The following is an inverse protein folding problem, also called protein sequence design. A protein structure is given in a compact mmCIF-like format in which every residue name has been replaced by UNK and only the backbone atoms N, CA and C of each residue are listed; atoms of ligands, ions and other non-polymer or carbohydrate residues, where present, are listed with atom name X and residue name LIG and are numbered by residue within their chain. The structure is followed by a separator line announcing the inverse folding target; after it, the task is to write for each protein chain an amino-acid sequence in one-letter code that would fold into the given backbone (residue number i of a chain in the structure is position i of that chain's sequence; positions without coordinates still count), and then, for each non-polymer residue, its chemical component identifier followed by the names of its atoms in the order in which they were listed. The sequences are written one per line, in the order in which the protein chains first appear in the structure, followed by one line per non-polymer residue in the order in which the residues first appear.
data_IF_329153479465
#
_entry.id   IF_329153479465
#
_cell.length_a   1.000
_cell.length_b   1.000
_cell.length_c   1.000
_cell.angle_alpha   90.00
_cell.angle_beta   90.00
_cell.angle_gamma   90.00
#
_symmetry.space_group_name_H-M   'P 1'
#
loop_
_entity.id
_entity.type
_entity.pdbx_description
1 polymer ?
#
# COMPACT_ATOMS: atom_id res chain seq x y z
N UNK A 1 22.11 3.22 -0.12
CA UNK A 1 20.84 3.03 0.07
C UNK A 1 20.39 3.36 1.35
N UNK A 2 19.89 4.88 1.78
CA UNK A 2 19.10 5.10 2.76
C UNK A 2 17.22 4.52 3.00
N UNK A 3 16.40 4.32 3.80
CA UNK A 3 15.14 3.95 3.71
C UNK A 3 14.73 4.71 5.45
N UNK A 4 13.77 4.85 4.69
CA UNK A 4 12.42 5.19 5.82
C UNK A 4 11.24 4.02 5.87
N UNK A 5 10.81 3.80 7.21
CA UNK A 5 9.57 3.13 7.09
C UNK A 5 9.23 3.98 8.52
N UNK A 6 7.37 3.26 8.28
CA UNK A 6 6.50 3.57 9.53
C UNK A 6 7.10 2.54 11.19
N UNK A 7 7.83 3.51 12.09
CA UNK A 7 8.27 2.74 12.91
C UNK A 7 7.48 2.54 14.50
N UNK A 8 7.67 2.39 15.12
CA UNK A 8 9.16 2.24 15.68
C UNK A 8 9.58 0.42 15.05
N UNK A 9 11.20 0.53 15.52
CA UNK A 9 11.68 -1.39 14.74
C UNK A 9 11.12 -2.32 15.27
N UNK A 10 10.63 -2.99 14.71
CA UNK A 10 9.45 -4.69 15.64
C UNK A 10 8.14 -4.27 14.93
N UNK A 11 7.65 -3.16 14.20
CA UNK A 11 6.83 -3.37 13.41
C UNK A 11 6.70 -3.88 12.46
N UNK A 12 5.38 -4.27 11.66
CA UNK A 12 5.18 -4.97 10.37
C UNK A 12 5.46 -3.98 9.71
N UNK A 13 5.75 -2.89 9.23
CA UNK A 13 6.60 -2.20 8.61
C UNK A 13 7.71 -2.10 8.35
N UNK A 14 8.74 -2.67 8.92
CA UNK A 14 10.14 -2.69 9.23
C UNK A 14 9.71 -4.30 8.34
N UNK A 15 8.98 -5.13 9.24
CA UNK A 15 9.81 -6.80 8.39
C UNK A 15 9.17 -6.35 6.95
N UNK A 16 7.99 -6.09 6.19
CA UNK A 16 8.08 -5.56 4.72
C UNK A 16 9.18 -4.73 4.43
N UNK A 17 9.70 -3.74 5.10
CA UNK A 17 11.11 -3.65 4.38
C UNK A 17 12.25 -4.49 4.56
N UNK A 18 12.45 -5.50 5.30
CA UNK A 18 13.80 -5.97 5.52
C UNK A 18 13.37 -7.04 4.45
N UNK A 19 12.09 -7.61 4.35
CA UNK A 19 12.31 -8.91 2.99
C UNK A 19 12.78 -7.80 1.44
N UNK A 20 13.24 -6.51 1.25
CA UNK A 20 13.31 -5.60 -0.12
C UNK A 20 14.93 -6.57 0.30
N UNK A 21 15.72 -7.00 -0.95
CA UNK A 21 16.67 -7.34 -1.34
C UNK A 21 17.93 -5.72 -0.71
N UNK A 22 18.82 -6.31 0.05
CA UNK A 22 19.83 -5.22 0.22
C UNK A 22 19.29 -4.54 1.43
N UNK A 23 18.22 -4.18 1.90
CA UNK A 23 17.66 -3.32 2.95
C UNK A 23 18.31 -4.16 4.46
N UNK A 24 18.19 -4.84 4.79
CA UNK A 24 19.01 -5.24 5.61
C UNK A 24 20.41 -4.65 6.23
N UNK A 25 21.17 -4.30 5.31
CA UNK A 25 22.68 -3.83 5.36
C UNK A 25 22.58 -2.93 5.09
N UNK A 26 21.25 -1.92 4.92
CA UNK A 26 21.38 -0.26 4.40
C UNK A 26 20.91 0.40 5.93
N UNK A 27 20.77 1.40 5.78
CA UNK A 27 20.68 2.56 7.38
C UNK A 27 19.07 2.40 7.11
N UNK A 28 18.45 2.14 8.00
CA UNK A 28 17.24 2.58 7.54
C UNK A 28 16.57 3.33 9.25
N UNK A 29 15.78 4.33 9.04
CA UNK A 29 15.82 5.24 9.57
C UNK A 29 14.23 4.86 9.88
N UNK A 30 13.72 4.63 11.31
CA UNK A 30 11.84 5.36 11.76
C UNK A 30 11.41 6.41 10.90
N UNK A 31 10.26 6.16 10.97
CA UNK A 31 9.76 7.50 11.09
C UNK A 31 8.23 7.34 11.87
N UNK A 32 7.78 8.56 12.52
CA UNK A 32 6.89 8.36 13.35
C UNK A 32 5.24 8.43 12.82
N UNK A 33 5.32 8.70 11.42
CA UNK A 33 3.82 8.88 10.76
C UNK A 33 4.13 8.95 8.77
N UNK A 34 2.97 8.46 8.05
CA UNK A 34 3.27 8.35 6.44
C UNK A 34 3.98 9.88 6.45
N UNK A 35 2.98 10.82 6.40
CA UNK A 35 3.58 12.33 6.29
C UNK A 35 4.46 12.46 6.58
N UNK A 36 5.25 11.71 7.82
CA UNK A 36 6.85 11.95 8.20
C UNK A 36 7.81 11.35 7.51
N UNK A 37 7.94 9.91 7.00
CA UNK A 37 7.90 9.36 6.36
C UNK A 37 8.42 9.91 4.78
N UNK A 38 7.47 10.32 4.49
CA UNK A 38 7.21 11.22 2.77
C UNK A 38 7.68 12.52 2.87
N UNK A 39 7.76 13.20 3.81
CA UNK A 39 8.64 14.68 4.04
C UNK A 39 10.05 14.10 4.18
N UNK A 40 10.88 13.52 4.50
CA UNK A 40 12.36 12.83 4.55
C UNK A 40 12.44 12.30 3.25
N UNK A 41 11.51 11.54 1.97
CA UNK A 41 11.81 11.15 1.08
C UNK A 41 11.71 12.29 0.30
N UNK A 42 10.96 13.20 0.16
CA UNK A 42 11.12 14.85 0.09
C UNK A 42 11.89 15.22 -0.28
N UNK A 43 12.26 15.26 1.17
CA UNK A 43 13.89 16.23 1.27
C UNK A 43 15.05 15.54 1.07
N UNK A 44 14.83 14.48 0.31
CA UNK A 44 16.32 13.43 -0.06
C UNK A 44 16.88 13.28 1.30
N UNK A 45 16.10 13.24 2.29
CA UNK A 45 17.17 12.57 3.22
C UNK A 45 17.62 10.98 3.38
N UNK A 46 16.07 10.73 2.31
CA UNK A 46 15.84 8.93 2.28
C UNK A 46 16.00 8.76 0.65
N UNK A 47 16.40 7.38 0.06
CA UNK A 47 16.17 6.93 -1.16
C UNK A 47 15.20 6.72 -1.26
N UNK A 48 14.47 5.73 -0.25
CA UNK A 48 13.45 5.40 -0.31
C UNK A 48 12.41 5.03 1.27
N UNK A 49 11.48 4.75 1.03
CA UNK A 49 10.06 4.79 1.75
C UNK A 49 8.78 3.86 2.11
N UNK A 50 9.33 2.90 2.95
CA UNK A 50 7.90 1.48 3.17
C UNK A 50 7.24 2.31 3.89
N UNK A 51 5.51 2.19 3.43
CA UNK A 51 4.30 2.60 4.43
C UNK A 51 3.34 1.10 3.80
N UNK A 52 2.76 0.99 4.67
CA UNK A 52 1.18 0.16 4.57
C UNK A 52 0.41 0.98 3.66
N UNK A 53 0.04 0.55 2.51
CA UNK A 53 -1.22 1.27 1.83
C UNK A 53 -2.62 0.26 1.83
N UNK A 54 -2.58 -1.28 2.34
CA UNK A 54 -4.03 -1.87 2.26
C UNK A 54 -3.61 -2.94 3.40
N UNK A 55 -5.29 -3.39 3.91
CA UNK A 55 -5.07 -3.99 4.87
C UNK A 55 -6.39 -5.11 4.53
N UNK A 56 -6.02 -6.39 4.72
CA UNK A 56 -7.51 -7.37 3.89
C UNK A 56 -8.03 -7.32 4.63
N UNK A 57 -7.98 -6.64 6.05
CA UNK A 57 -9.50 -6.46 7.20
C UNK A 57 -10.16 -5.12 7.19
N UNK A 58 -8.82 -4.06 6.95
CA UNK A 58 -9.79 -3.24 7.30
C UNK A 58 -9.96 -1.86 5.88
N UNK A 59 -9.64 -2.68 4.83
CA UNK A 59 -9.22 -2.06 3.60
C UNK A 59 -7.84 -1.13 3.49
N UNK A 60 -8.07 -0.03 2.54
CA UNK A 60 -7.05 1.01 2.05
C UNK A 60 -6.92 2.03 3.53
N UNK A 61 -5.17 1.83 3.87
CA UNK A 61 -4.59 2.79 4.63
C UNK A 61 -5.08 4.48 4.20
N UNK A 62 -5.91 5.12 4.66
CA UNK A 62 -6.60 7.00 4.23
C UNK A 62 -5.41 7.45 4.47
N UNK A 63 -4.24 7.38 5.28
CA UNK A 63 -3.54 8.04 5.80
C UNK A 63 -2.14 8.51 4.56
N UNK A 64 -1.86 7.11 4.19
CA UNK A 64 -0.92 6.83 3.43
C UNK A 64 -1.83 7.15 1.12
N UNK A 65 -3.20 6.78 1.63
CA UNK A 65 -3.10 7.38 -0.37
C UNK A 65 -3.63 8.61 -0.33
N UNK A 66 -3.86 9.72 0.59
CA UNK A 66 -3.69 11.02 0.87
C UNK A 66 -2.23 11.69 0.98
N UNK A 67 -1.35 10.97 1.27
CA UNK A 67 -0.36 11.59 1.80
C UNK A 67 0.39 11.35 0.13
N UNK A 68 0.12 10.49 -0.38
CA UNK A 68 1.20 9.65 -1.79
C UNK A 68 -0.01 10.85 -2.75
N UNK A 69 -1.19 11.28 -2.82
CA UNK A 69 -1.84 11.66 -3.78
C UNK A 69 -1.46 13.18 -3.14
N UNK A 70 -1.33 13.67 -2.03
CA UNK A 70 -0.60 15.04 -2.05
C UNK A 70 0.90 15.32 -2.38
N UNK A 71 1.74 14.28 -2.61
CA UNK A 71 2.83 14.18 -3.20
C UNK A 71 3.23 14.28 -4.40
N UNK A 72 4.38 15.30 -4.56
CA UNK A 72 4.51 15.34 -6.10
C UNK A 72 6.36 14.72 -6.80
N UNK A 73 5.84 13.67 -7.81
CA UNK A 73 7.23 12.90 -8.04
C UNK A 73 7.78 12.00 -7.58
N UNK A 74 6.68 11.37 -6.81
CA UNK A 74 7.00 10.01 -5.48
C UNK A 74 6.44 9.11 -6.80
N UNK A 75 7.05 7.78 -7.02
CA UNK A 75 6.49 6.66 -7.66
C UNK A 75 6.55 5.12 -6.59
N UNK A 76 5.32 4.69 -6.53
CA UNK A 76 5.43 2.96 -5.97
C UNK A 76 6.61 2.37 -7.02
N UNK A 77 7.41 1.15 -6.22
CA UNK A 77 8.57 0.85 -7.35
C UNK A 77 8.46 -0.76 -6.90
N UNK A 78 8.00 -1.37 -5.79
CA UNK A 78 7.77 -2.70 -5.34
C UNK A 78 6.38 -2.53 -4.34
N UNK A 79 5.65 -3.80 -4.29
CA UNK A 79 5.17 -3.83 -3.02
C UNK A 79 5.30 -5.51 -2.08
N UNK A 80 5.13 -5.00 -1.37
CA UNK A 80 4.85 -6.44 -0.44
C UNK A 80 3.49 -6.73 0.20
N UNK A 81 3.55 -7.85 0.34
CA UNK A 81 2.39 -8.59 1.46
C UNK A 81 3.28 -9.10 2.40
N UNK A 82 2.60 -8.60 3.49
CA UNK A 82 3.31 -9.41 4.91
C UNK A 82 2.06 -10.08 5.65
N UNK A 83 1.88 -11.40 5.90
CA UNK A 83 1.24 -11.73 6.68
C UNK A 83 0.78 -11.61 8.00
N UNK A 84 -0.59 -11.01 8.80
CA UNK A 84 -0.42 -10.55 10.06
C UNK A 84 -0.65 -11.03 10.94
N UNK A 85 0.58 -11.66 12.08
CA UNK A 85 0.24 -12.29 13.20
C UNK A 85 0.07 -11.68 14.28
N UNK A 86 -0.29 -11.74 15.11
CA UNK A 86 -0.27 -11.00 16.22
C UNK A 86 -0.06 -12.03 17.46
N UNK A 87 0.62 -11.48 18.62
CA UNK A 87 1.26 -12.63 20.15
C UNK A 87 0.78 -11.38 21.34
N UNK A 88 0.39 -12.09 22.05
CA UNK A 88 0.65 -11.52 23.50
C UNK A 88 1.59 -11.67 24.23
N UNK A 89 2.09 -10.87 24.22
CA UNK A 89 3.16 -10.73 25.48
C UNK A 89 3.38 -10.06 27.05
N UNK A 90 4.20 -10.09 27.37
CA UNK A 90 4.45 -9.74 29.40
C UNK A 90 5.45 -9.16 29.60
N UNK A 91 5.86 -8.47 30.19
CA UNK A 91 7.29 -7.92 30.79
C UNK A 91 8.17 -9.24 31.71
N UNK A 92 6.89 -10.32 32.31
CA UNK A 92 7.24 -11.29 33.35
C UNK A 92 6.18 -12.71 32.71
N UNK A 93 6.76 -13.62 33.06
CA UNK A 93 6.13 -15.28 33.32
C UNK A 93 5.22 -14.85 33.91
N UNK A 94 3.74 -14.74 33.31
CA UNK A 94 2.38 -15.00 33.94
C UNK A 94 1.13 -15.54 33.65
N UNK A 95 0.23 -16.39 34.37
CA UNK A 95 -0.87 -17.05 34.00
C UNK A 95 -1.58 -16.00 32.79
N UNK A 96 -2.24 -16.50 31.42
CA UNK A 96 -2.75 -15.88 30.83
C UNK A 96 -4.20 -15.25 31.88
N UNK A 97 -4.98 -16.14 32.65
CA UNK A 97 -5.81 -15.68 33.41
C UNK A 97 -5.94 -14.71 34.37
N UNK A 98 -4.46 -14.09 34.79
CA UNK A 98 -3.80 -13.20 35.56
C UNK A 98 -3.94 -11.79 34.69
N UNK A 99 -4.30 -11.38 33.22
CA UNK A 99 -4.22 -10.18 32.57
C UNK A 99 -5.48 -10.02 32.73
N UNK A 100 -5.34 -8.47 33.46
CA UNK A 100 -6.32 -7.75 33.66
C UNK A 100 -6.42 -6.17 32.69
N UNK A 101 -5.25 -6.38 32.18
CA UNK A 101 -5.13 -4.85 30.85
C UNK A 101 -4.33 -5.33 30.26
N UNK A 102 -4.57 -5.26 29.10
CA UNK A 102 -3.57 -4.97 27.59
C UNK A 102 -3.66 -3.79 26.71
N UNK A 103 -2.68 -3.60 26.21
CA UNK A 103 -2.18 -2.14 25.90
C UNK A 103 -2.40 -2.82 24.18
N UNK A 104 -2.58 -2.32 23.34
CA UNK A 104 -2.06 -2.10 21.96
C UNK A 104 -2.27 -0.81 21.00
N UNK A 105 -2.29 -0.96 19.83
CA UNK A 105 -2.87 0.36 19.23
C UNK A 105 -4.16 -0.30 18.46
N UNK A 106 -5.41 0.58 18.34
CA UNK A 106 -6.74 0.25 18.05
C UNK A 106 -6.91 -0.54 16.96
N UNK A 107 -6.61 -0.68 15.88
CA UNK A 107 -6.18 -1.46 14.54
C UNK A 107 -6.13 -2.63 14.77
N UNK A 108 -4.84 -3.21 15.65
CA UNK A 108 -4.69 -4.34 16.17
C UNK A 108 -5.75 -5.08 17.52
N UNK A 109 -5.76 -4.10 18.19
CA UNK A 109 -7.32 -4.72 19.04
C UNK A 109 -8.56 -4.98 18.25
N UNK A 110 -8.78 -4.20 17.38
CA UNK A 110 -10.33 -4.91 16.36
C UNK A 110 -10.13 -6.29 15.55
N UNK A 111 -8.37 -6.87 15.56
CA UNK A 111 -8.49 -7.74 14.62
C UNK A 111 -7.80 -8.73 15.70
N UNK A 112 -7.87 -8.74 17.05
CA UNK A 112 -7.68 -9.65 18.33
C UNK A 112 -9.25 -9.56 19.01
N UNK A 113 -10.08 -9.09 18.86
CA UNK A 113 -11.13 -8.93 19.97
C UNK A 113 -12.12 -9.67 20.48
N UNK A 114 -12.55 -10.75 19.08
CA UNK A 114 -12.78 -11.97 19.38
C UNK A 114 -11.82 -12.82 20.01
N UNK A 115 -11.00 -12.99 19.94
CA UNK A 115 -10.11 -13.76 20.71
C UNK A 115 -9.97 -13.53 22.29
N UNK A 116 -9.99 -12.23 22.48
CA UNK A 116 -9.93 -11.57 23.53
C UNK A 116 -11.25 -12.01 24.43
N UNK A 117 -11.84 -11.64 23.91
CA UNK A 117 -13.32 -11.86 24.53
C UNK A 117 -13.29 -13.10 24.76
N UNK A 118 -12.89 -14.39 24.29
CA UNK A 118 -13.57 -16.18 24.79
C UNK A 118 -11.94 -16.02 25.54
N UNK A 119 -10.74 -15.84 25.39
CA UNK A 119 -9.80 -15.99 26.69
C UNK A 119 -9.19 -15.51 27.64
N UNK A 120 -9.72 -13.98 27.46
CA UNK A 120 -9.31 -13.24 28.13
C UNK A 120 -10.48 -11.78 29.02
N UNK A 121 -11.65 -12.47 28.92
CA UNK A 121 -12.97 -11.67 28.90
C UNK A 121 -12.91 -10.57 30.18
N UNK A 122 -12.05 -10.74 31.32
CA UNK A 122 -11.98 -9.67 31.82
C UNK A 122 -10.73 -8.52 31.86
N UNK A 123 -10.44 -8.38 30.75
CA UNK A 123 -9.04 -7.63 30.61
C UNK A 123 -9.75 -6.62 29.79
N UNK A 124 -9.34 -5.85 30.53
CA UNK A 124 -9.29 -4.14 29.81
C UNK A 124 -8.42 -3.34 28.73
N UNK A 125 -9.49 -3.03 27.59
CA UNK A 125 -8.15 -2.69 26.40
C UNK A 125 -7.55 -1.39 26.84
N UNK A 126 -6.23 -0.99 26.84
CA UNK A 126 -5.86 0.44 26.93
C UNK A 126 -5.07 0.79 25.99
N UNK A 127 -5.39 2.03 24.90
CA UNK A 127 -5.01 2.16 23.71
C UNK A 127 -3.74 2.74 23.71
N UNK A 128 -2.15 1.74 22.84
CA UNK A 128 -1.24 2.36 23.09
C UNK A 128 -0.98 3.11 21.26
N UNK A 129 0.00 3.72 20.99
CA UNK A 129 0.33 4.87 19.83
C UNK A 129 0.44 3.66 19.13
N UNK A 130 1.16 2.68 19.12
CA UNK A 130 1.78 1.62 17.97
C UNK A 130 1.56 0.03 19.00
N UNK A 131 1.76 -0.99 18.01
CA UNK A 131 1.83 -2.35 18.58
C UNK A 131 2.77 -2.52 19.37
N UNK A 132 3.95 -2.29 18.59
CA UNK A 132 5.83 -2.28 19.16
C UNK A 132 5.91 -1.47 19.98
N UNK A 133 5.35 0.12 20.14
CA UNK A 133 5.27 0.84 21.32
C UNK A 133 4.12 0.66 22.89
N UNK A 134 3.52 -0.29 22.89
CA UNK A 134 2.56 -0.78 23.83
C UNK A 134 3.35 -1.72 24.55
N UNK A 135 4.29 -2.89 23.71
CA UNK A 135 4.95 -4.14 23.96
C UNK A 135 6.22 -3.51 24.56
N UNK A 136 7.05 -2.59 24.11
CA UNK A 136 8.38 -1.99 24.70
C UNK A 136 8.11 -1.17 26.28
N UNK A 137 6.64 -0.68 25.78
CA UNK A 137 6.32 0.00 27.23
C UNK A 137 5.78 -0.79 28.55
N UNK A 138 5.67 -2.36 28.58
CA UNK A 138 5.75 -3.20 29.69
C UNK A 138 7.06 -3.30 30.06
N UNK A 139 8.44 -2.77 29.41
CA UNK A 139 9.64 -2.56 29.76
C UNK A 139 9.53 -1.36 30.79
N UNK A 140 8.78 -0.60 30.84
CA UNK A 140 9.58 0.81 31.31
C UNK A 140 8.70 0.62 33.01
N UNK A 141 9.77 1.41 33.82
CA UNK A 141 9.32 1.25 34.93
C UNK A 141 7.44 2.19 35.16
N UNK A 142 6.98 1.51 36.04
CA UNK A 142 5.56 2.21 36.39
C UNK A 142 4.72 1.78 34.97
N UNK A 143 4.54 1.00 33.97
CA UNK A 143 3.71 0.47 33.47
C UNK A 143 2.60 -0.18 34.30
N UNK A 144 1.19 -0.41 33.32
CA UNK A 144 -0.03 0.11 33.97
C UNK A 144 -0.71 -1.08 33.57
N UNK A 145 -0.10 -1.59 32.66
CA UNK A 145 -1.08 -2.87 31.99
C UNK A 145 -0.05 -3.89 32.24
N UNK A 146 -0.54 -5.29 31.76
CA UNK A 146 -0.02 -6.62 32.14
C UNK A 146 0.41 -7.10 31.49
N UNK A 147 -0.27 -6.86 30.17
CA UNK A 147 0.14 -7.06 28.71
C UNK A 147 0.01 -6.46 27.39
N UNK A 148 0.77 -7.09 26.56
CA UNK A 148 0.55 -6.62 24.92
C UNK A 148 0.20 -6.76 23.73
N UNK A 149 -0.01 -6.80 22.92
CA UNK A 149 -0.26 -7.36 21.45
C UNK A 149 0.57 -6.16 20.28
N UNK A 150 1.80 -7.78 19.66
CA UNK A 150 2.08 -7.13 19.30
C UNK A 150 2.77 -7.62 18.06
N UNK A 151 3.64 -7.65 16.92
CA UNK A 151 4.02 -8.22 15.79
C UNK A 151 4.75 -9.24 16.49
N UNK A 152 5.26 -10.59 16.26
CA UNK A 152 6.83 -11.54 16.34
C UNK A 152 7.73 -11.19 16.18
N UNK A 153 7.12 -10.27 15.28
CA UNK A 153 8.98 -9.57 14.69
C UNK A 153 9.94 -8.43 15.64
N UNK A 154 8.69 -8.26 16.33
CA UNK A 154 9.52 -7.29 17.70
C UNK A 154 10.29 -8.07 18.90
N UNK A 155 10.08 -9.26 18.82
CA UNK A 155 10.79 -10.42 20.01
C UNK A 155 12.24 -10.54 19.50
N UNK A 156 12.55 -10.20 18.32
CA UNK A 156 14.53 -10.49 17.97
C UNK A 156 14.61 -9.36 18.18
N UNK A 157 13.96 -8.07 18.58
CA UNK A 157 14.60 -6.67 19.24
C UNK A 157 14.31 -7.00 20.74
N UNK A 158 13.42 -7.50 21.44
CA UNK A 158 12.89 -7.29 22.97
C UNK A 158 12.90 -8.92 23.55
N UNK A 159 13.86 -9.85 23.48
CA UNK A 159 13.54 -10.99 23.74
C UNK A 159 13.50 -11.31 25.28
N UNK A 160 13.67 -10.17 25.92
CA UNK A 160 13.37 -10.82 27.17
C UNK A 160 11.65 -10.14 27.60
N UNK A 161 10.96 -9.58 26.77
CA UNK A 161 9.80 -9.97 26.53
C UNK A 161 9.43 -11.53 26.34
N UNK A 162 8.12 -12.16 27.35
CA UNK A 162 7.47 -13.28 27.74
C UNK A 162 6.14 -13.80 26.76
N UNK A 163 5.89 -14.34 25.80
CA UNK A 163 5.06 -14.76 25.08
C UNK A 163 4.07 -15.71 25.71
N UNK A 164 2.98 -14.95 25.96
CA UNK A 164 1.44 -15.65 26.88
C UNK A 164 0.84 -16.55 25.89
N UNK A 165 0.71 -15.59 24.65
CA UNK A 165 0.04 -16.68 23.65
C UNK A 165 0.55 -16.17 22.17
N UNK A 166 0.47 -17.02 20.83
CA UNK A 166 1.06 -16.96 19.95
C UNK A 166 -0.30 -17.05 18.89
N UNK A 167 -0.48 -16.47 17.52
CA UNK A 167 -1.62 -16.71 16.64
C UNK A 167 -2.52 -15.85 17.07
N UNK A 168 -3.20 -15.22 17.94
CA UNK A 168 -4.00 -14.59 18.45
C UNK A 168 -4.94 -13.21 17.35
N UNK A 169 -4.85 -13.42 16.00
CA UNK A 169 -5.22 -12.64 15.20
C UNK A 169 -7.16 -13.66 14.88
N UNK A 170 -8.03 -12.62 15.27
CA UNK A 170 -8.91 -13.65 14.55
C UNK A 170 -9.58 -14.09 13.24
N UNK A 171 -8.69 -12.97 12.62
CA UNK A 171 -8.13 -13.70 10.87
C UNK A 171 -7.14 -14.14 11.00
N UNK A 172 -6.88 -15.41 10.90
CA UNK A 172 -5.34 -16.19 10.32
C UNK A 172 -5.06 -15.78 9.56
N UNK A 173 -5.87 -15.28 8.28
CA UNK A 173 -5.39 -15.30 6.57
C UNK A 173 -5.08 -13.67 6.54
N UNK A 174 -5.12 -13.11 8.06
CA UNK A 174 -4.80 -11.71 7.78
C UNK A 174 -3.75 -10.62 6.81
N UNK A 175 -3.81 -10.04 5.78
CA UNK A 175 -2.74 -9.57 5.22
C UNK A 175 -2.46 -7.92 5.14
N UNK A 176 -1.24 -7.74 5.34
CA UNK A 176 -1.07 -5.84 4.88
C UNK A 176 -0.42 -5.74 4.36
N UNK A 177 -0.94 -5.60 2.94
CA UNK A 177 -0.03 -4.58 1.45
C UNK A 177 1.15 -3.07 1.76
N UNK A 178 2.27 -3.68 1.66
CA UNK A 178 3.09 -2.21 1.44
C UNK A 178 3.23 -2.06 0.16
N UNK A 179 4.51 -0.93 0.42
CA UNK A 179 4.65 0.25 -0.74
C UNK A 179 5.97 1.01 -0.28
N UNK A 180 6.97 0.56 -1.43
CA UNK A 180 8.08 0.84 -1.36
C UNK A 180 8.17 2.03 -2.28
N UNK A 181 8.34 3.40 -2.03
CA UNK A 181 8.00 4.07 -2.54
C UNK A 181 9.55 5.24 -2.63
N UNK A 182 9.69 5.61 -4.08
CA UNK A 182 11.20 6.45 -4.19
C UNK A 182 10.65 7.75 -5.46
N UNK A 183 11.22 8.76 -5.13
CA UNK A 183 11.22 9.81 -6.19
C UNK A 183 12.16 9.65 -7.33
N UNK A 184 13.59 9.13 -7.29
CA UNK A 184 14.70 9.22 -8.23
C UNK A 184 14.67 7.52 -8.68
N UNK A 185 14.14 6.40 -8.19
CA UNK A 185 13.67 5.20 -9.04
C UNK A 185 13.20 5.31 -10.61
N UNK A 186 13.58 4.76 -11.31
CA UNK A 186 12.98 4.29 -12.64
C UNK A 186 11.81 3.68 -12.50
N UNK A 187 11.05 3.60 -13.31
CA UNK A 187 9.99 3.08 -13.19
C UNK A 187 10.81 1.11 -13.43
N UNK A 188 10.49 0.19 -13.05
CA UNK A 188 10.76 -1.22 -12.76
C UNK A 188 10.66 -2.09 -14.19
N UNK A 189 11.29 -2.50 -14.62
CA UNK A 189 10.98 -3.62 -15.82
C UNK A 189 9.82 -4.12 -15.41
N UNK A 190 9.00 -4.79 -16.84
CA UNK A 190 7.82 -5.31 -16.79
C UNK A 190 8.23 -7.06 -16.63
N UNK A 191 7.39 -7.70 -15.72
CA UNK A 191 7.75 -9.38 -15.66
C UNK A 191 6.40 -10.12 -16.31
N UNK A 192 5.40 -9.30 -16.58
CA UNK A 192 4.02 -9.83 -17.09
C UNK A 192 3.10 -10.23 -15.80
N UNK A 193 3.43 -9.96 -14.99
CA UNK A 193 2.77 -9.76 -13.22
C UNK A 193 2.94 -8.40 -12.55
N UNK A 194 2.21 -7.63 -13.17
CA UNK A 194 2.71 -5.85 -12.76
C UNK A 194 1.33 -5.74 -12.13
N UNK A 195 1.66 -4.61 -11.84
CA UNK A 195 0.42 -3.66 -11.10
C UNK A 195 0.52 -2.22 -11.72
N UNK A 196 -0.43 -1.32 -12.11
CA UNK A 196 -0.13 0.12 -12.48
C UNK A 196 -1.24 0.76 -11.26
N UNK A 197 -0.67 1.39 -10.39
CA UNK A 197 -1.33 2.69 -9.34
C UNK A 197 -1.31 3.97 -9.80
N UNK A 198 -2.24 4.59 -9.59
CA UNK A 198 -2.86 5.62 -10.34
C UNK A 198 -3.68 6.20 -9.39
N UNK A 199 -3.41 7.94 -8.82
CA UNK A 199 -4.46 8.50 -8.19
C UNK A 199 -5.56 8.94 -9.59
N UNK A 200 -6.34 9.19 -9.79
CA UNK A 200 -7.46 9.96 -10.72
C UNK A 200 -8.78 10.75 -10.21
N UNK A 201 -8.45 12.40 -10.37
CA UNK A 201 -9.27 12.96 -9.90
C UNK A 201 -10.63 12.72 -10.58
N UNK A 202 -11.76 13.01 -10.44
CA UNK A 202 -12.76 13.44 -10.99
C UNK A 202 -13.06 14.49 -11.19
N UNK A 203 -13.08 14.91 -12.50
CA UNK A 203 -13.23 16.64 -12.87
C UNK A 203 -14.28 17.05 -12.46
N UNK A 204 -16.00 16.43 -12.83
CA UNK A 204 -17.08 16.92 -12.57
C UNK A 204 -18.21 15.93 -11.92
N UNK A 205 -18.10 16.48 -10.32
CA UNK A 205 -19.27 15.16 -9.98
C UNK A 205 -20.80 15.10 -11.00
N UNK A 206 -21.36 14.14 -11.54
CA UNK A 206 -22.28 14.07 -12.57
C UNK A 206 -22.42 12.60 -12.87
N UNK A 207 -23.88 12.12 -13.22
CA UNK A 207 -24.02 11.46 -13.60
C UNK A 207 -23.47 10.35 -14.80
N UNK A 208 -22.86 9.20 -14.82
CA UNK A 208 -21.97 8.82 -15.78
C UNK A 208 -20.39 8.93 -15.77
N UNK A 209 -19.63 9.95 -14.85
CA UNK A 209 -18.88 10.61 -14.87
C UNK A 209 -17.56 9.55 -14.28
N UNK A 210 -18.09 8.49 -12.77
CA UNK A 210 -17.17 6.88 -13.27
C UNK A 210 -17.24 6.48 -13.67
N UNK A 211 -18.06 6.03 -14.73
CA UNK A 211 -18.58 5.13 -15.71
C UNK A 211 -17.38 5.73 -17.03
N UNK A 212 -17.75 6.90 -17.32
CA UNK A 212 -16.94 7.27 -18.53
C UNK A 212 -15.17 6.59 -18.12
N UNK A 213 -14.71 7.23 -16.68
CA UNK A 213 -13.30 6.96 -15.85
C UNK A 213 -12.96 5.27 -16.29
N UNK A 214 -14.00 4.40 -15.99
CA UNK A 214 -14.21 3.12 -15.73
C UNK A 214 -14.10 2.23 -17.25
N UNK A 215 -14.94 3.19 -18.01
CA UNK A 215 -14.74 2.66 -19.46
C UNK A 215 -13.12 2.69 -20.30
N UNK A 216 -12.28 3.55 -19.60
CA UNK A 216 -11.11 3.17 -20.02
C UNK A 216 -9.94 2.46 -19.81
N UNK A 217 -10.58 1.97 -19.16
CA UNK A 217 -9.76 0.60 -19.07
C UNK A 217 -10.69 -0.82 -19.56
N UNK A 218 -11.84 -0.87 -19.23
CA UNK A 218 -12.77 -1.96 -19.21
C UNK A 218 -12.63 -2.26 -21.07
N UNK A 219 -12.52 -1.02 -21.68
CA UNK A 219 -12.68 -1.30 -23.47
C UNK A 219 -11.15 -1.77 -23.89
N UNK A 220 -10.58 -1.65 -22.77
CA UNK A 220 -9.04 -2.12 -23.32
C UNK A 220 -8.21 -3.41 -22.70
N UNK A 221 -9.39 -3.85 -21.94
CA UNK A 221 -9.11 -5.33 -21.49
C UNK A 221 -8.20 -4.93 -20.26
N UNK A 222 -8.34 -3.81 -19.62
CA UNK A 222 -7.52 -3.67 -18.37
C UNK A 222 -8.51 -4.01 -17.09
N UNK A 223 -7.90 -5.29 -15.88
CA UNK A 223 -8.44 -5.26 -15.04
C UNK A 223 -8.26 -4.09 -14.13
N UNK A 224 -9.17 -3.86 -12.98
CA UNK A 224 -9.05 -3.47 -12.01
C UNK A 224 -9.00 -3.83 -10.65
N UNK A 225 -7.82 -4.15 -9.78
CA UNK A 225 -7.65 -4.72 -8.53
C UNK A 225 -7.99 -4.20 -7.55
N UNK A 226 -8.12 -2.93 -7.18
CA UNK A 226 -8.63 -2.17 -6.46
C UNK A 226 -8.90 -0.98 -7.00
N UNK A 227 -10.35 -0.11 -6.45
CA UNK A 227 -10.68 1.13 -6.81
C UNK A 227 -11.07 1.29 -5.14
N UNK A 228 -10.69 3.01 -4.87
CA UNK A 228 -11.12 3.11 -3.45
C UNK A 228 -11.23 5.16 -3.92
N UNK A 229 -12.13 5.48 -3.50
CA UNK A 229 -12.61 6.46 -3.43
C UNK A 229 -12.51 7.74 -2.30
N UNK A 230 -11.81 8.62 -2.42
CA UNK A 230 -11.15 9.28 -1.58
C UNK A 230 -11.69 10.96 -1.79
N UNK A 231 -11.92 11.51 -0.63
CA UNK A 231 -12.34 13.00 -0.75
C UNK A 231 -10.88 13.96 -1.23
N UNK A 232 -11.46 14.87 -1.99
CA UNK A 232 -10.17 15.72 -2.30
C UNK A 232 -9.86 17.01 -1.07
N UNK A 233 -10.70 17.18 -0.76
CA UNK A 233 -10.77 18.02 0.31
C UNK A 233 -11.10 19.65 -0.09
N UNK A 234 -11.28 19.54 -1.51
CA UNK A 234 -11.69 21.04 -2.05
C UNK A 234 -12.99 21.32 -1.96
N UNK A 235 -13.96 20.38 -1.44
CA UNK A 235 -15.61 20.74 -1.19
C UNK A 235 -16.32 19.34 -1.02
N UNK A 236 -17.36 19.76 -0.73
CA UNK A 236 -18.43 18.04 -0.85
C UNK A 236 -18.46 17.95 -2.04
N UNK A 237 -18.36 16.51 -2.60
CA UNK A 237 -18.80 15.97 -3.55
C UNK A 237 -17.24 15.91 -4.72
N UNK A 238 -16.24 16.82 -4.10
CA UNK A 238 -15.18 16.49 -4.92
C UNK A 238 -14.38 15.23 -4.56
N UNK A 239 -14.40 14.43 -5.50
CA UNK A 239 -13.33 12.97 -5.21
C UNK A 239 -12.35 12.84 -5.79
N UNK A 240 -11.37 11.76 -5.51
CA UNK A 240 -10.48 11.12 -6.22
C UNK A 240 -10.62 9.59 -5.96
N UNK A 241 -9.98 9.03 -7.06
CA UNK A 241 -9.98 7.85 -6.70
C UNK A 241 -8.81 7.07 -6.90
N UNK A 242 -7.90 6.65 -6.21
CA UNK A 242 -7.05 5.56 -6.06
C UNK A 242 -7.31 4.24 -6.38
N UNK A 243 -6.66 3.87 -7.46
CA UNK A 243 -6.93 2.70 -8.34
C UNK A 243 -5.34 1.92 -8.80
N UNK A 244 -5.34 0.75 -8.47
CA UNK A 244 -4.95 -0.23 -9.05
C UNK A 244 -5.22 -0.96 -10.31
N UNK A 245 -4.80 -0.94 -11.27
CA UNK A 245 -4.78 -1.72 -12.72
C UNK A 245 -3.74 -2.78 -13.14
N UNK A 246 -4.25 -3.78 -13.28
CA UNK A 246 -3.29 -5.08 -13.62
C UNK A 246 -2.70 -4.87 -15.20
N UNK A 247 -1.17 -4.92 -15.15
CA UNK A 247 -0.48 -4.67 -15.99
C UNK A 247 0.51 -3.62 -15.84
N UNK A 248 1.33 -3.35 -16.95
CA UNK A 248 2.56 -2.51 -16.81
C UNK A 248 2.33 -1.35 -17.68
N UNK A 249 2.88 -0.14 -17.71
CA UNK A 249 3.14 1.08 -18.56
C UNK A 249 3.45 0.55 -19.87
N UNK A 250 4.56 -0.48 -19.98
CA UNK A 250 5.37 -0.95 -21.59
C UNK A 250 3.98 -1.25 -22.42
N UNK A 251 2.84 -1.85 -21.37
CA UNK A 251 2.06 -2.68 -21.87
C UNK A 251 0.96 -1.57 -23.40
N UNK A 252 1.09 -1.81 -24.15
CA UNK A 252 0.16 -0.86 -25.60
C UNK A 252 -1.06 -0.63 -24.79
N UNK A 253 -2.06 -1.86 -24.24
CA UNK A 253 -3.27 -1.78 -23.77
C UNK A 253 -3.15 -0.44 -22.27
N UNK A 254 -2.42 -0.28 -21.72
CA UNK A 254 -2.40 0.47 -20.62
C UNK A 254 -1.64 1.56 -21.27
N UNK A 255 -1.07 1.63 -21.80
CA UNK A 255 -0.72 3.23 -22.81
C UNK A 255 -1.88 3.65 -23.33
N UNK A 256 -2.77 3.03 -24.02
CA UNK A 256 -3.68 3.53 -24.22
C UNK A 256 -4.65 3.87 -23.07
N UNK A 257 -5.41 3.15 -22.43
CA UNK A 257 -6.13 3.34 -21.20
C UNK A 257 -5.90 4.98 -20.21
N UNK A 258 -4.28 4.95 -20.24
CA UNK A 258 -3.93 5.96 -19.64
C UNK A 258 -3.98 7.16 -20.91
N UNK A 259 -3.58 7.20 -21.81
CA UNK A 259 -4.06 8.13 -22.65
C UNK A 259 -5.83 8.83 -22.94
N UNK A 260 -6.45 7.62 -22.59
CA UNK A 260 -7.89 7.84 -22.49
C UNK A 260 -8.46 8.59 -20.81
N UNK A 261 -7.52 8.09 -20.63
CA UNK A 261 -8.07 8.83 -18.55
C UNK A 261 -7.06 9.72 -18.65
N UNK A 262 -6.22 10.19 -19.42
CA UNK A 262 -5.55 11.54 -19.25
C UNK A 262 -6.63 12.69 -19.60
N UNK A 263 -6.88 12.09 -20.85
CA UNK A 263 -8.47 13.52 -21.86
C UNK A 263 -9.58 13.22 -20.78
N UNK A 264 -10.07 12.60 -19.81
CA UNK A 264 -11.27 12.66 -18.98
C UNK A 264 -10.72 12.61 -17.94
N UNK A 265 -9.46 13.30 -17.06
CA UNK A 265 -9.14 13.65 -16.10
C UNK A 265 -7.53 14.03 -16.31
N UNK A 266 -7.59 15.27 -16.90
CA UNK A 266 -6.03 15.83 -16.61
C UNK A 266 -5.12 15.75 -15.79
N UNK A 267 -5.50 15.73 -14.39
CA UNK A 267 -4.71 16.12 -12.97
C UNK A 267 -4.45 14.57 -12.71
N UNK A 268 -4.72 13.87 -13.69
CA UNK A 268 -4.27 12.12 -13.06
C UNK A 268 -2.63 12.42 -12.33
N UNK A 269 -2.50 11.78 -11.39
CA UNK A 269 -1.22 11.32 -11.26
C UNK A 269 -1.10 9.42 -11.26
N UNK A 270 0.05 9.50 -12.15
CA UNK A 270 0.79 8.18 -12.22
C UNK A 270 1.80 7.87 -11.02
N UNK A 271 1.15 6.66 -10.00
CA UNK A 271 1.99 6.58 -9.24
C UNK A 271 3.30 5.40 -9.10
N UNK A 272 3.26 4.82 -10.34
CA UNK A 272 4.31 3.25 -11.01
C UNK A 272 3.35 2.33 -11.49
N UNK A 273 3.95 1.21 -11.62
CA UNK A 273 4.16 0.25 -12.67
C UNK A 273 5.65 -0.37 -11.97
N UNK A 274 4.75 -1.36 -11.28
CA UNK A 274 5.60 -2.34 -10.29
C UNK A 274 5.66 -4.01 -10.43
N UNK A 275 6.04 -5.03 -9.98
CA UNK A 275 6.32 -6.44 -9.77
C UNK A 275 4.72 -6.52 -8.95
N UNK A 276 4.07 -7.51 -9.36
CA UNK A 276 2.73 -7.90 -8.39
C UNK A 276 3.35 -8.53 -7.16
N UNK A 277 3.52 -8.57 -5.94
CA UNK A 277 4.05 -9.53 -4.66
C UNK A 277 3.42 -10.77 -4.78
N UNK A 278 2.20 -10.91 -4.97
CA UNK A 278 2.17 -12.38 -5.48
C UNK A 278 2.08 -13.61 -6.82
N UNK A 279 2.70 -12.39 -7.31
CA UNK A 279 2.66 -12.85 -9.22
C UNK A 279 2.20 -13.59 -9.75
N UNK A 280 0.78 -13.57 -9.54
CA UNK A 280 -0.53 -14.17 -10.46
C UNK A 280 -0.19 -13.02 -11.52
N UNK A 281 0.09 -13.97 -12.89
CA UNK A 281 -0.49 -13.24 -14.36
C UNK A 281 -1.49 -13.13 -14.32
N UNK A 282 -1.18 -12.45 -15.70
CA UNK A 282 -2.66 -11.29 -16.30
C UNK A 282 -2.96 -12.05 -17.11
N UNK A 283 -4.05 -12.79 -17.20
CA UNK A 283 -4.43 -13.22 -18.44
C UNK A 283 -4.91 -11.92 -19.54
N UNK A 284 -4.69 -11.88 -20.84
CA UNK A 284 -4.97 -10.87 -21.78
C UNK A 284 -5.13 -11.31 -22.97
N UNK A 285 -6.54 -11.32 -23.28
CA UNK A 285 -7.18 -11.94 -24.31
C UNK A 285 -6.61 -11.31 -25.69
N UNK A 286 -7.14 -12.10 -27.20
CA UNK A 286 -5.93 -11.81 -28.10
C UNK A 286 -6.07 -10.46 -28.41
N UNK A 287 -7.72 -9.84 -28.78
CA UNK A 287 -7.81 -8.68 -29.02
C UNK A 287 -7.36 -7.26 -27.98
N UNK A 288 -6.91 -7.63 -26.91
CA UNK A 288 -6.30 -6.70 -25.90
C UNK A 288 -4.50 -6.61 -26.10
N UNK A 289 -3.63 -7.86 -26.73
CA UNK A 289 -2.32 -7.92 -26.86
C UNK A 289 -2.06 -6.60 -27.32
N UNK A 290 -0.63 -6.71 -27.15
CA UNK A 290 0.03 -5.49 -28.07
C UNK A 290 0.15 -5.92 -29.04
N UNK A 291 0.26 -7.09 -29.86
CA UNK A 291 0.37 -7.14 -31.14
C UNK A 291 -1.13 -6.75 -32.27
N UNK A 292 -2.13 -6.57 -31.43
CA UNK A 292 -3.33 -6.27 -31.51
C UNK A 292 -3.46 -4.61 -32.03
N UNK A 293 -2.98 -3.77 -30.75
CA UNK A 293 -2.93 -2.39 -30.78
C UNK A 293 -1.81 -2.21 -31.72
N UNK A 294 -1.07 -2.56 -32.26
CA UNK A 294 0.24 -2.31 -32.79
C UNK A 294 -0.29 -2.19 -34.26
N UNK A 295 -1.13 -3.81 -34.44
CA UNK A 295 -1.36 -3.73 -35.85
C UNK A 295 -2.74 -2.56 -36.40
N UNK A 296 -3.53 -2.58 -35.46
CA UNK A 296 -4.42 -1.51 -35.07
C UNK A 296 -3.55 -0.02 -35.48
N UNK A 297 -3.04 -0.09 -34.81
CA UNK A 297 -2.20 1.47 -35.03
C UNK A 297 -1.49 1.67 -36.38
N UNK A 298 -1.15 -0.02 -37.25
CA UNK A 298 -0.48 0.65 -38.77
C UNK A 298 -1.48 0.83 -39.06
N UNK A 299 -2.55 -0.11 -38.99
CA UNK A 299 -3.40 0.05 -40.62
C UNK A 299 -4.35 1.25 -40.40
N UNK A 300 -4.20 2.23 -39.11
CA UNK A 300 -4.52 4.09 -39.02
C UNK A 300 -3.17 4.49 -40.14
N UNK A 301 -2.06 4.19 -39.65
CA UNK A 301 -0.97 4.56 -40.40
C UNK A 301 -1.27 4.62 -42.09
N UNK A 302 -1.55 3.74 -42.60
CA UNK A 302 -1.74 2.60 -43.64
C UNK A 302 -2.70 3.91 -44.80
N UNK A 303 -3.50 4.23 -43.58
CA UNK A 303 -5.03 5.30 -44.59
C UNK A 303 -3.81 6.42 -45.23
N UNK A 304 -2.76 7.17 -44.53
CA UNK A 304 -1.80 8.01 -44.93
C UNK A 304 -0.67 7.71 -45.87
N UNK A 305 -1.31 7.12 -47.40
CA UNK A 305 -0.05 7.18 -48.28
C UNK A 305 1.01 7.95 -48.40
N UNK A 306 0.76 9.49 -48.28
CA UNK A 306 2.45 10.46 -48.70
C UNK A 306 2.32 10.78 -47.33
N UNK A 307 1.92 10.29 -46.03
CA UNK A 307 2.41 10.38 -44.44
C UNK A 307 1.39 11.43 -43.79
N UNK A 308 1.72 11.83 -42.48
CA UNK A 308 0.60 12.33 -42.02
C UNK A 308 0.89 13.80 -42.60
N UNK A 309 -0.08 14.50 -43.15
CA UNK A 309 0.05 16.19 -42.95
C UNK A 309 0.97 16.96 -42.12
N UNK A 310 1.48 17.74 -42.40
CA UNK A 310 2.24 18.56 -41.33
C UNK A 310 1.84 18.81 -40.27
N UNK A 311 0.68 19.46 -40.67
CA UNK A 311 0.07 19.62 -39.53
C UNK A 311 -0.30 18.73 -38.22
N UNK A 312 -0.32 17.63 -38.64
CA UNK A 312 -1.01 16.58 -38.13
C UNK A 312 0.49 15.71 -37.16
N UNK A 313 1.46 16.13 -37.88
CA UNK A 313 3.01 15.23 -37.16
C UNK A 313 3.36 16.11 -35.52
N UNK A 314 2.92 16.83 -35.11
CA UNK A 314 3.31 17.65 -34.24
C UNK A 314 1.73 16.60 -32.84
N UNK A 315 2.33 15.66 -31.92
CA UNK A 315 1.49 15.09 -31.07
C UNK A 315 2.36 13.88 -30.64
#
# INVERSE_FOLDING_TARGET
MRYTYLGPSGTFTESALLSVPGASDAERIPATSVPDALARLNAGEVDAAMVPIENSVEGGVSATLDAIAASEGVRIIREVLVPIRFVLVAAKPISIDDVKTISTHSHAWAQVRGWAQENVPAAAYLPGSSTAAAAVGLLEEGCTYDAAICSPALLNYHPELHVLQDNIGDNKNAVTRFVLLSRTADIPEQTGSDKTTLTVPLPTNRAGALLELLEQFSVRGVNLSRIESRPTGEGMGSYSFSIDADGHIYEARMRDALRGLHRVSPTLKFLGSYPRADHENTEVDAIHSDGSFDAAHEWVESLFPNGRPAHLQRH
#
